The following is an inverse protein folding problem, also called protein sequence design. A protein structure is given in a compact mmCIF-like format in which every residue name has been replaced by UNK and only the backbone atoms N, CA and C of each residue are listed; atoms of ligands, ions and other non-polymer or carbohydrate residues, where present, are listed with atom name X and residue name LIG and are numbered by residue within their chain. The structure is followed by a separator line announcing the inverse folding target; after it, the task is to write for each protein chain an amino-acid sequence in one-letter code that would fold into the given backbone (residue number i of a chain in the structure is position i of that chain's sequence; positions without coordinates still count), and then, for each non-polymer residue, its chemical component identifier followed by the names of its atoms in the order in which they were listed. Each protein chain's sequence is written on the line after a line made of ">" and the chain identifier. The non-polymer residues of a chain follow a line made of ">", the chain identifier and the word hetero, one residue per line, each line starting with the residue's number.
data_IF_243785879412
#
_entry.id   IF_243785879412
#
_cell.length_a   1.000
_cell.length_b   1.000
_cell.length_c   1.000
_cell.angle_alpha   90.00
_cell.angle_beta   90.00
_cell.angle_gamma   90.00
#
_symmetry.space_group_name_H-M   'P 1'
#
loop_
_entity.id
_entity.type
_entity.pdbx_description
1 polymer ?
#
# COMPACT_ATOMS: atom_id res chain seq x y z
N UNK A 1 -38.53 -26.04 41.47
CA UNK A 1 -37.50 -25.99 40.77
C UNK A 1 -37.74 -25.37 39.41
N UNK A 2 -38.49 -23.43 39.51
CA UNK A 2 -38.35 -23.40 38.24
C UNK A 2 -38.53 -21.63 38.22
N UNK A 3 -37.63 -21.37 38.95
CA UNK A 3 -37.05 -19.56 38.99
C UNK A 3 -35.73 -19.45 38.54
N UNK A 4 -34.79 -20.17 38.28
CA UNK A 4 -33.48 -20.00 36.95
C UNK A 4 -33.35 -19.50 36.47
N UNK A 5 -34.11 -19.70 34.91
CA UNK A 5 -34.04 -19.69 33.64
C UNK A 5 -34.26 -18.11 33.33
N UNK A 6 -35.17 -17.56 33.82
CA UNK A 6 -35.08 -16.13 33.18
C UNK A 6 -34.59 -15.08 33.45
N UNK A 7 -34.04 -15.35 35.04
CA UNK A 7 -32.83 -13.94 35.24
C UNK A 7 -31.53 -13.87 34.02
N UNK A 8 -31.12 -14.91 33.98
CA UNK A 8 -30.04 -15.15 32.64
C UNK A 8 -30.21 -14.37 31.88
N UNK A 9 -31.67 -14.50 30.73
CA UNK A 9 -32.05 -14.11 29.67
C UNK A 9 -31.84 -12.64 29.18
N UNK A 10 -32.39 -12.09 30.61
CA UNK A 10 -32.50 -10.27 31.00
C UNK A 10 -31.32 -9.81 31.30
N UNK A 11 -30.87 -10.73 32.10
CA UNK A 11 -29.09 -10.36 32.06
C UNK A 11 -28.54 -10.30 30.39
N UNK A 12 -28.34 -11.06 29.82
CA UNK A 12 -27.54 -11.51 28.65
C UNK A 12 -27.92 -10.48 27.82
N UNK A 13 -29.51 -9.94 27.50
CA UNK A 13 -30.15 -8.88 27.03
C UNK A 13 -29.83 -7.57 27.22
N UNK A 14 -29.79 -6.96 28.54
CA UNK A 14 -29.23 -6.02 29.19
C UNK A 14 -27.33 -6.02 28.87
N UNK A 15 -27.00 -7.02 28.86
CA UNK A 15 -25.43 -6.90 28.12
C UNK A 15 -24.97 -6.46 27.05
N UNK A 16 -25.87 -7.21 25.95
CA UNK A 16 -25.79 -7.02 24.97
C UNK A 16 -26.26 -5.30 24.34
N UNK A 17 -27.22 -5.01 24.75
CA UNK A 17 -27.91 -3.73 24.39
C UNK A 17 -26.87 -2.68 25.40
N UNK A 18 -26.54 -2.55 26.15
CA UNK A 18 -25.07 -1.91 26.59
C UNK A 18 -23.90 -2.07 26.01
N UNK A 19 -23.60 -2.89 25.11
CA UNK A 19 -22.79 -3.23 24.35
C UNK A 19 -22.99 -2.10 22.92
N UNK A 20 -24.56 -2.30 22.14
CA UNK A 20 -24.83 -1.46 21.26
C UNK A 20 -24.90 -0.19 21.21
N UNK A 21 -25.41 0.19 22.99
CA UNK A 21 -25.24 1.60 22.95
C UNK A 21 -24.01 2.58 23.35
N UNK A 22 -23.05 1.48 23.82
CA UNK A 22 -21.39 1.55 23.92
C UNK A 22 -20.64 1.57 22.85
N UNK A 23 -21.20 0.73 21.71
CA UNK A 23 -20.45 0.90 20.35
C UNK A 23 -21.18 2.02 19.25
N UNK A 24 -22.68 2.45 20.07
CA UNK A 24 -23.08 3.56 19.25
C UNK A 24 -22.24 5.17 19.45
N UNK A 25 -22.07 5.04 20.39
CA UNK A 25 -21.09 6.29 21.34
C UNK A 25 -19.95 6.51 20.71
N UNK A 26 -19.17 5.16 21.02
CA UNK A 26 -18.12 4.97 20.45
C UNK A 26 -17.57 5.36 18.82
N UNK A 27 -19.01 4.68 18.29
CA UNK A 27 -19.17 4.85 16.75
C UNK A 27 -18.92 6.86 16.30
N UNK A 28 -19.69 7.25 17.19
CA UNK A 28 -19.81 8.83 16.72
C UNK A 28 -18.68 9.64 17.25
N UNK A 29 -17.93 8.97 18.10
CA UNK A 29 -16.64 10.00 18.45
C UNK A 29 -15.30 9.73 17.61
N UNK A 30 -15.51 8.08 17.23
CA UNK A 30 -14.59 7.54 16.47
C UNK A 30 -14.83 8.24 14.62
N UNK A 31 -15.83 8.62 14.53
CA UNK A 31 -15.85 9.22 12.97
C UNK A 31 -15.37 10.65 12.83
N UNK A 32 -15.13 11.22 13.78
CA UNK A 32 -14.52 12.60 14.04
C UNK A 32 -12.95 12.51 14.25
N UNK A 33 -12.05 11.47 14.15
CA UNK A 33 -10.50 11.70 14.28
C UNK A 33 -10.23 11.01 12.88
N UNK A 34 -9.00 11.85 12.63
CA UNK A 34 -8.65 11.45 11.52
C UNK A 34 -7.66 10.39 11.23
N UNK A 35 -8.11 9.73 9.94
CA UNK A 35 -7.68 8.34 9.51
C UNK A 35 -6.21 8.59 8.69
N UNK A 36 -5.14 8.32 8.47
CA UNK A 36 -4.15 8.19 8.04
C UNK A 36 -4.13 7.07 6.81
N UNK A 37 -3.63 7.20 5.64
CA UNK A 37 -3.49 6.85 4.88
C UNK A 37 -1.81 6.91 4.23
N UNK A 38 -1.20 5.35 4.11
CA UNK A 38 0.55 6.07 4.47
C UNK A 38 -0.12 4.87 3.23
N UNK A 39 0.90 5.58 1.92
CA UNK A 39 0.93 5.15 0.17
C UNK A 39 2.65 4.73 0.37
N UNK A 40 2.84 3.90 -0.39
CA UNK A 40 3.91 3.18 -0.66
C UNK A 40 4.77 3.65 -1.52
N UNK A 41 5.82 4.22 -2.08
CA UNK A 41 6.71 4.72 -2.69
C UNK A 41 8.17 4.23 -3.02
N UNK A 42 8.24 4.15 -4.38
CA UNK A 42 9.23 3.39 -4.77
C UNK A 42 10.34 3.93 -5.77
N UNK A 43 9.51 5.10 -6.57
CA UNK A 43 10.18 6.43 -7.26
C UNK A 43 9.63 7.49 -7.25
N UNK A 44 10.00 8.40 -8.27
CA UNK A 44 9.36 10.18 -7.59
C UNK A 44 8.39 9.60 -8.21
N UNK A 45 7.80 9.29 -9.46
CA UNK A 45 6.59 8.86 -10.10
C UNK A 45 5.36 8.37 -9.48
N UNK A 46 5.47 7.55 -8.83
CA UNK A 46 4.94 6.76 -7.23
C UNK A 46 4.75 7.71 -6.21
N UNK A 47 6.00 8.62 -6.32
CA UNK A 47 5.78 9.54 -4.84
C UNK A 47 4.74 10.98 -5.47
N UNK A 48 4.46 11.12 -6.49
CA UNK A 48 3.83 12.39 -7.48
C UNK A 48 2.39 11.49 -7.45
N UNK A 49 2.51 10.37 -7.56
CA UNK A 49 0.95 9.88 -8.05
C UNK A 49 0.57 9.82 -6.20
N UNK A 50 0.95 9.69 -5.67
CA UNK A 50 0.65 9.10 -3.82
C UNK A 50 0.08 10.72 -3.47
N UNK A 51 0.75 11.45 -3.93
CA UNK A 51 0.53 13.35 -3.26
C UNK A 51 -1.09 13.45 -4.29
N UNK A 52 -0.66 13.06 -5.60
CA UNK A 52 -1.82 13.75 -6.14
C UNK A 52 -2.93 12.61 -5.81
N UNK A 53 -2.91 11.52 -5.75
CA UNK A 53 -4.11 11.03 -4.72
C UNK A 53 -4.84 11.37 -2.99
N UNK A 54 -3.76 12.47 -2.48
CA UNK A 54 -4.23 12.61 -1.49
C UNK A 54 -3.88 12.33 -0.54
N UNK A 55 -2.61 10.97 -0.57
CA UNK A 55 -2.10 10.21 0.96
C UNK A 55 -1.81 11.46 1.71
N UNK A 56 -1.67 11.01 2.94
CA UNK A 56 -1.40 11.45 4.44
C UNK A 56 -0.09 11.23 4.38
N UNK A 57 0.68 9.72 3.84
CA UNK A 57 1.97 10.11 4.33
C UNK A 57 2.32 9.45 3.45
N UNK A 58 3.69 8.81 3.20
CA UNK A 58 4.47 7.98 2.39
C UNK A 58 5.60 7.74 2.89
N UNK A 59 5.89 6.19 2.37
CA UNK A 59 6.40 5.50 2.94
C UNK A 59 7.29 4.72 1.67
N UNK A 60 8.89 4.68 2.06
CA UNK A 60 9.76 4.36 1.17
C UNK A 60 11.18 3.66 2.07
N UNK A 61 12.37 3.34 1.17
CA UNK A 61 13.50 2.36 1.17
C UNK A 61 14.39 3.22 0.35
N UNK A 62 15.61 3.08 1.43
CA UNK A 62 17.06 3.88 0.95
C UNK A 62 17.98 2.50 1.33
N UNK A 63 19.07 2.71 0.24
CA UNK A 63 19.84 1.93 -0.17
C UNK A 63 19.22 -0.17 0.50
N UNK A 64 20.25 -0.85 1.18
CA UNK A 64 20.51 -2.18 1.58
C UNK A 64 19.39 -2.03 3.23
N UNK A 65 19.11 -1.29 3.89
CA UNK A 65 18.73 -1.66 5.46
C UNK A 65 17.12 -1.30 5.33
N UNK A 66 16.21 -2.19 4.18
CA UNK A 66 14.77 -2.40 4.35
C UNK A 66 14.43 -3.74 3.89
N UNK A 67 13.30 -4.28 4.01
CA UNK A 67 12.65 -5.31 3.94
C UNK A 67 12.28 -5.37 2.40
N UNK A 68 12.53 -4.43 1.46
CA UNK A 68 12.56 -4.76 -0.12
C UNK A 68 14.01 -3.86 -0.68
N UNK A 69 14.75 -4.02 -0.65
CA UNK A 69 16.15 -3.46 -1.03
C UNK A 69 16.79 -4.41 -2.19
N UNK A 70 16.14 -5.39 -2.30
CA UNK A 70 16.22 -6.42 -3.50
C UNK A 70 14.90 -6.50 -4.63
N UNK A 71 13.62 -6.19 -4.22
CA UNK A 71 12.69 -6.35 -4.94
C UNK A 71 11.55 -4.86 -5.14
N UNK A 72 12.37 -3.89 -5.08
CA UNK A 72 11.59 -2.61 -5.41
C UNK A 72 12.88 -1.79 -5.89
N UNK A 73 12.77 -0.97 -6.78
CA UNK A 73 13.97 0.21 -6.51
C UNK A 73 14.18 1.31 -5.58
N UNK A 74 14.88 1.14 -5.08
CA UNK A 74 15.54 2.26 -3.74
C UNK A 74 16.02 3.66 -4.05
N UNK A 75 15.20 4.57 -3.37
CA UNK A 75 16.53 5.44 -3.28
C UNK A 75 18.09 5.79 -2.72
N UNK A 76 18.25 6.69 -3.10
CA UNK A 76 19.68 6.73 -2.40
C UNK A 76 19.87 7.96 -1.22
N UNK A 77 20.42 7.92 -0.52
CA UNK A 77 21.14 9.01 0.80
C UNK A 77 20.90 10.59 0.34
N UNK A 78 21.23 10.88 -1.41
CA UNK A 78 20.45 12.03 -1.56
C UNK A 78 19.77 12.36 -1.84
N UNK A 79 18.30 11.37 -2.19
CA UNK A 79 17.37 11.68 -2.89
C UNK A 79 16.11 12.16 -1.51
N UNK A 80 17.12 12.09 0.20
CA UNK A 80 16.25 12.40 0.92
C UNK A 80 15.62 13.97 1.26
N UNK A 81 16.30 14.73 0.86
CA UNK A 81 16.44 16.33 0.98
C UNK A 81 15.15 16.10 0.03
N UNK A 82 15.42 15.90 -1.17
CA UNK A 82 14.26 16.25 -2.56
C UNK A 82 12.65 15.54 -1.90
N UNK A 83 12.83 14.35 -1.69
CA UNK A 83 11.61 13.57 -0.93
C UNK A 83 10.68 14.35 0.23
N UNK A 84 11.78 14.89 1.56
CA UNK A 84 11.31 15.17 2.25
C UNK A 84 10.26 16.66 1.62
N UNK A 85 11.44 17.25 1.04
CA UNK A 85 11.14 19.08 0.36
C UNK A 85 9.18 18.44 0.09
N UNK A 86 9.75 17.89 -1.02
CA UNK A 86 8.30 17.75 -2.03
C UNK A 86 7.16 17.25 -1.58
N UNK A 87 7.36 16.27 -0.33
CA UNK A 87 6.01 15.90 0.31
C UNK A 87 5.57 17.37 1.24
N UNK A 88 6.40 17.97 1.64
CA UNK A 88 6.02 18.76 2.81
C UNK A 88 5.72 19.97 2.16
N UNK A 89 5.85 20.37 1.30
CA UNK A 89 4.74 21.32 0.14
C UNK A 89 3.74 21.02 0.13
N UNK A 90 3.24 19.57 -0.08
CA UNK A 90 1.81 19.32 -0.20
C UNK A 90 1.23 18.76 1.23
N UNK A 91 2.23 18.78 2.61
CA UNK A 91 1.62 17.97 3.91
C UNK A 91 1.30 17.11 3.73
N UNK A 92 2.37 16.11 3.10
CA UNK A 92 2.34 14.84 3.11
C UNK A 92 3.55 14.51 4.18
N UNK A 93 3.27 13.74 5.23
CA UNK A 93 4.39 12.97 6.24
C UNK A 93 5.58 11.88 4.96
N UNK A 94 6.35 12.14 5.81
CA UNK A 94 7.98 10.78 5.01
C UNK A 94 8.35 10.14 6.08
N UNK A 95 8.14 8.87 5.74
CA UNK A 95 8.60 7.43 6.29
C UNK A 95 9.37 6.96 6.23
N UNK A 96 11.01 6.77 6.37
CA UNK A 96 11.95 5.89 5.97
C UNK A 96 12.22 4.75 6.70
N UNK A 97 11.79 3.59 5.60
CA UNK A 97 11.98 2.25 5.75
C UNK A 97 13.39 1.89 6.65
N UNK A 98 13.76 1.33 7.80
CA UNK A 98 14.98 1.11 8.11
C UNK A 98 14.41 -0.24 8.99
N UNK A 99 14.08 -1.42 8.55
CA UNK A 99 13.57 -2.23 9.06
C UNK A 99 13.41 -3.92 8.79
N UNK A 100 15.51 -4.16 8.41
CA UNK A 100 15.78 -5.01 8.57
C UNK A 100 16.78 -5.57 9.55
N UNK A 101 17.15 -7.11 10.09
CA UNK A 101 17.69 -7.24 11.21
C UNK A 101 18.82 -6.32 10.92
N UNK A 102 19.53 -5.67 11.45
CA UNK A 102 20.86 -5.18 11.76
C UNK A 102 22.43 -5.87 12.52
N UNK A 103 23.28 -5.89 11.73
CA UNK A 103 24.28 -6.65 12.15
C UNK A 103 25.35 -5.88 12.60
N UNK A 104 26.24 -6.44 13.41
CA UNK A 104 27.36 -5.49 14.03
C UNK A 104 28.16 -4.84 13.24
N UNK A 105 28.37 -4.83 11.74
CA UNK A 105 28.95 -4.80 11.01
C UNK A 105 28.40 -3.50 10.05
N UNK A 106 26.79 -3.38 10.73
CA UNK A 106 26.07 -2.39 9.44
C UNK A 106 25.45 -1.33 10.72
N UNK A 107 26.22 -1.19 11.71
CA UNK A 107 25.85 -0.35 13.05
C UNK A 107 25.85 0.91 12.30
N UNK A 108 27.19 1.58 12.24
CA UNK A 108 27.07 2.60 11.26
C UNK A 108 26.32 3.30 10.16
N UNK A 109 26.58 1.88 9.32
CA UNK A 109 25.95 2.65 8.11
C UNK A 109 24.50 3.23 8.79
N UNK A 110 24.04 2.40 9.65
CA UNK A 110 22.15 2.72 10.05
C UNK A 110 22.64 3.74 10.58
N UNK A 111 23.35 4.36 11.99
CA UNK A 111 23.39 5.51 12.06
C UNK A 111 23.38 6.30 11.43
N UNK A 112 24.54 6.36 10.01
CA UNK A 112 24.53 7.43 8.88
C UNK A 112 23.30 7.66 8.37
N UNK A 113 22.87 6.71 8.05
CA UNK A 113 21.38 6.65 7.48
C UNK A 113 20.42 7.42 8.22
N UNK A 114 20.26 7.20 10.03
CA UNK A 114 19.24 7.12 10.75
C UNK A 114 19.39 9.13 10.56
N UNK A 115 20.62 9.67 11.12
CA UNK A 115 20.76 10.70 10.41
C UNK A 115 20.90 11.56 10.05
N UNK A 116 20.95 11.17 8.71
CA UNK A 116 20.93 11.77 7.49
C UNK A 116 19.05 12.12 7.01
N UNK A 117 18.59 11.05 7.51
CA UNK A 117 16.99 11.29 7.67
C UNK A 117 16.56 12.24 8.43
N UNK A 118 17.09 12.48 9.57
CA UNK A 118 16.64 13.49 10.78
C UNK A 118 17.29 15.00 9.37
N UNK A 119 18.78 14.68 9.23
CA UNK A 119 18.51 16.19 9.00
C UNK A 119 17.70 16.56 7.50
N UNK A 120 17.65 15.70 6.46
CA UNK A 120 16.63 16.09 5.82
C UNK A 120 15.72 16.45 5.99
N UNK A 121 15.10 15.95 7.43
CA UNK A 121 13.67 16.24 7.85
C UNK A 121 12.50 15.56 7.39
N UNK A 122 12.89 14.15 7.25
CA UNK A 122 11.91 12.84 7.43
C UNK A 122 11.44 12.49 8.69
N UNK A 123 9.90 12.70 8.42
CA UNK A 123 8.87 12.64 9.90
C UNK A 123 9.05 11.59 10.54
N UNK A 124 9.33 10.34 10.01
CA UNK A 124 9.63 8.78 11.01
C UNK A 124 10.22 7.92 10.15
N UNK A 125 11.11 6.92 11.31
CA UNK A 125 11.73 5.80 11.10
C UNK A 125 10.72 4.67 11.32
N UNK A 126 10.66 4.05 10.30
CA UNK A 126 9.90 2.85 10.26
C UNK A 126 10.69 1.46 10.96
N UNK A 127 11.36 1.15 11.85
CA UNK A 127 11.73 0.12 12.34
C UNK A 127 11.41 -1.03 13.20
N UNK A 128 12.26 -1.86 12.87
CA UNK A 128 11.97 -3.87 13.82
C UNK A 128 13.40 -4.11 14.48
N UNK A 129 14.24 -3.52 14.09
CA UNK A 129 16.01 -4.15 14.91
C UNK A 129 15.59 -2.97 16.29
N UNK A 130 15.98 -3.39 17.29
CA UNK A 130 16.31 -2.61 18.62
C UNK A 130 17.49 -1.70 18.59
N UNK A 131 18.28 -2.21 17.79
CA UNK A 131 19.46 -0.97 17.36
C UNK A 131 19.10 0.23 16.56
N UNK A 132 17.91 0.51 15.56
CA UNK A 132 17.84 1.57 15.12
C UNK A 132 16.62 1.99 15.89
N UNK A 133 15.87 1.18 16.70
CA UNK A 133 14.77 1.76 17.53
C UNK A 133 15.04 2.92 18.60
N UNK A 134 16.17 2.06 19.30
CA UNK A 134 17.12 3.00 20.69
C UNK A 134 17.46 4.00 20.15
N UNK A 135 18.45 3.58 18.64
CA UNK A 135 18.92 4.90 18.09
C UNK A 135 18.14 5.86 17.35
N UNK A 136 17.71 5.87 16.74
CA UNK A 136 16.42 6.72 16.45
C UNK A 136 15.27 7.37 17.38
N UNK A 137 15.19 6.77 18.88
CA UNK A 137 14.59 7.62 19.48
C UNK A 137 15.86 8.27 20.44
N UNK A 138 16.84 8.05 20.78
CA UNK A 138 17.86 8.45 21.47
C UNK A 138 18.30 10.42 20.77
N UNK A 139 18.04 10.44 19.34
CA UNK A 139 18.45 11.54 18.45
C UNK A 139 16.72 11.82 18.41
N UNK A 140 16.16 11.92 18.88
CA UNK A 140 14.77 12.42 18.90
C UNK A 140 14.26 12.54 17.85
N UNK A 141 14.05 10.94 16.81
CA UNK A 141 13.81 10.96 15.73
C UNK A 141 12.30 10.12 16.22
N UNK A 142 11.14 10.10 15.41
CA UNK A 142 9.84 9.51 15.69
C UNK A 142 9.92 8.11 15.33
N UNK A 143 9.66 7.18 15.66
CA UNK A 143 10.16 5.77 15.28
C UNK A 143 8.75 5.13 15.39
N UNK A 144 8.11 4.76 14.26
CA UNK A 144 7.00 3.41 13.91
C UNK A 144 8.02 2.18 14.15
N UNK A 145 7.24 1.28 14.99
CA UNK A 145 7.32 0.01 15.23
C UNK A 145 6.65 -1.05 13.74
N UNK A 146 7.65 -1.47 12.97
CA UNK A 146 7.52 -2.23 11.56
C UNK A 146 6.77 -3.39 12.36
N UNK A 147 5.89 -4.42 11.27
CA UNK A 147 5.22 -5.23 11.37
C UNK A 147 5.57 -6.88 11.35
N UNK A 148 7.19 -6.33 11.47
CA UNK A 148 8.27 -7.44 11.27
C UNK A 148 8.43 -7.82 13.57
N UNK A 149 8.00 -7.09 13.91
CA UNK A 149 7.94 -7.08 15.51
C UNK A 149 6.65 -8.06 15.86
N UNK A 150 5.75 -8.31 14.72
CA UNK A 150 4.77 -8.97 14.82
C UNK A 150 3.40 -9.18 16.42
N UNK A 151 3.56 -7.34 16.75
CA UNK A 151 2.72 -7.06 17.74
C UNK A 151 1.53 -7.33 17.81
N UNK A 152 1.00 -8.26 19.10
CA UNK A 152 0.08 -9.09 19.01
C UNK A 152 -0.79 -8.92 20.42
N UNK A 153 -0.36 -8.47 20.89
CA UNK A 153 -1.16 -8.25 22.55
C UNK A 153 -0.90 -7.15 23.07
N UNK A 154 -1.50 -6.84 24.42
CA UNK A 154 -1.31 -5.15 24.79
C UNK A 154 -0.18 -5.13 25.67
N UNK A 155 0.22 -6.21 26.16
CA UNK A 155 1.66 -6.07 26.64
C UNK A 155 2.81 -5.44 25.44
N UNK A 156 3.14 -6.40 24.80
CA UNK A 156 4.00 -6.07 23.63
C UNK A 156 3.51 -4.41 23.01
N UNK A 157 2.11 -3.77 23.25
CA UNK A 157 2.07 -2.33 22.99
C UNK A 157 2.70 -1.31 23.91
N UNK A 158 2.51 -2.03 24.91
CA UNK A 158 3.28 -1.00 26.30
C UNK A 158 4.46 -1.62 26.41
N UNK A 159 5.54 -2.17 26.07
CA UNK A 159 6.87 -2.08 25.67
C UNK A 159 7.62 -1.22 24.88
N UNK A 160 6.83 -0.97 23.51
CA UNK A 160 6.71 -0.38 22.50
C UNK A 160 6.59 1.24 22.33
N UNK A 161 5.59 0.98 23.44
CA UNK A 161 4.99 2.29 23.79
C UNK A 161 6.20 3.84 24.46
N UNK A 162 7.15 2.61 24.71
CA UNK A 162 8.44 3.97 25.51
C UNK A 162 9.48 4.30 24.37
N UNK A 163 9.13 3.99 23.37
CA UNK A 163 10.26 4.46 22.02
C UNK A 163 9.42 4.63 20.73
N UNK A 164 7.89 4.52 20.54
CA UNK A 164 7.11 4.38 19.48
C UNK A 164 5.87 4.91 19.83
N UNK A 165 5.75 6.20 18.83
CA UNK A 165 3.94 6.60 18.69
C UNK A 165 3.24 5.67 17.89
N UNK A 166 3.80 4.93 17.06
CA UNK A 166 2.88 4.06 16.11
C UNK A 166 2.88 2.64 15.97
N UNK A 167 2.64 1.45 16.67
CA UNK A 167 2.89 0.62 16.01
C UNK A 167 1.93 -0.27 15.04
N UNK A 168 2.58 -1.12 14.20
CA UNK A 168 1.78 -2.06 13.41
C UNK A 168 1.43 -3.55 13.77
N UNK A 169 0.22 -3.72 13.99
CA UNK A 169 -0.38 -5.19 14.70
C UNK A 169 0.02 -6.01 13.61
N UNK A 170 0.29 -7.51 14.31
CA UNK A 170 0.36 -8.68 13.19
C UNK A 170 -0.78 -8.93 12.51
N UNK A 171 -0.19 -9.35 11.23
CA UNK A 171 -0.97 -9.36 10.06
C UNK A 171 -2.51 -10.33 10.11
N UNK A 172 -2.13 -11.62 11.00
CA UNK A 172 -2.82 -12.48 10.84
C UNK A 172 -3.71 -12.36 12.79
N UNK A 173 -4.29 -11.12 13.51
CA UNK A 173 -5.08 -10.90 13.91
C UNK A 173 -6.06 -10.27 13.44
N UNK A 174 -7.62 -11.15 13.93
CA UNK A 174 -9.00 -10.57 13.71
C UNK A 174 -8.82 -8.90 13.90
N UNK A 175 -10.16 -8.55 13.56
CA UNK A 175 -10.34 -6.69 14.24
C UNK A 175 -10.55 -6.94 15.58
N UNK A 176 -11.66 -8.35 16.19
CA UNK A 176 -11.77 -8.41 17.28
C UNK A 176 -10.60 -7.82 18.75
N UNK A 177 -9.83 -8.80 18.57
CA UNK A 177 -7.89 -8.48 18.90
C UNK A 177 -7.42 -6.99 18.68
N UNK A 178 -7.77 -6.66 17.50
CA UNK A 178 -6.93 -4.98 16.84
C UNK A 178 -7.65 -4.02 17.61
N UNK A 179 -9.17 -3.72 18.30
CA UNK A 179 -10.14 -3.97 18.91
C UNK A 179 -10.03 -3.57 20.01
N UNK A 180 -9.52 -4.70 20.99
CA UNK A 180 -9.23 -4.70 22.28
C UNK A 180 -7.94 -4.75 22.46
N UNK A 181 -6.45 -4.05 21.67
CA UNK A 181 -5.77 -3.57 21.96
C UNK A 181 -5.66 -2.20 22.33
N UNK A 182 -6.39 -1.30 20.40
CA UNK A 182 -7.14 0.06 20.63
C UNK A 182 -7.52 0.47 21.54
N UNK A 183 -8.57 -0.15 22.63
CA UNK A 183 -9.69 -0.09 24.03
C UNK A 183 -8.56 0.34 24.75
N UNK A 184 -7.27 -1.27 25.35
CA UNK A 184 -6.76 -0.99 26.21
C UNK A 184 -5.50 0.34 26.04
N UNK A 185 -5.37 0.61 25.00
CA UNK A 185 -4.80 1.95 24.72
C UNK A 185 -5.46 3.03 25.49
N UNK A 186 -6.23 3.46 25.43
CA UNK A 186 -7.01 4.24 25.35
C UNK A 186 -7.65 4.47 26.87
N UNK A 187 -7.96 2.71 27.41
CA UNK A 187 -8.43 2.49 29.03
C UNK A 187 -7.21 3.00 29.68
N UNK A 188 -6.35 2.69 29.36
CA UNK A 188 -4.66 2.75 30.44
C UNK A 188 -3.85 3.65 30.14
N UNK A 189 -4.26 4.81 29.10
CA UNK A 189 -3.74 6.24 29.19
C UNK A 189 -2.21 5.81 28.42
N UNK A 190 -2.29 4.88 27.54
CA UNK A 190 -0.71 4.46 26.83
C UNK A 190 -0.01 5.20 26.05
N UNK A 191 0.59 6.20 26.33
CA UNK A 191 1.11 6.97 25.29
C UNK A 191 2.68 7.05 24.82
N UNK A 192 2.92 7.71 23.71
CA UNK A 192 4.32 6.90 23.25
C UNK A 192 5.50 8.55 23.42
N UNK A 193 6.69 9.12 22.96
CA UNK A 193 7.39 9.52 23.10
C UNK A 193 6.40 11.19 22.90
N UNK A 194 6.17 10.94 22.07
CA UNK A 194 5.03 12.73 22.20
C UNK A 194 4.78 13.15 23.23
N UNK A 195 4.10 12.00 23.87
CA UNK A 195 3.20 12.43 24.84
C UNK A 195 1.41 11.78 24.06
N UNK A 196 1.42 11.57 23.35
CA UNK A 196 0.02 11.23 22.58
C UNK A 196 -0.19 10.04 22.91
N UNK A 197 -1.51 9.34 22.61
CA UNK A 197 -1.90 7.57 22.58
C UNK A 197 -1.14 7.24 21.44
N UNK A 198 -0.73 6.07 21.75
CA UNK A 198 0.20 5.15 20.50
C UNK A 198 -1.01 4.83 19.77
N UNK A 199 -0.92 5.01 18.35
CA UNK A 199 -1.72 4.63 17.34
C UNK A 199 -1.58 3.41 16.82
N UNK A 200 -2.78 2.70 16.43
CA UNK A 200 -2.38 1.76 15.71
C UNK A 200 -2.50 1.69 14.37
N UNK A 201 -1.37 0.92 13.38
CA UNK A 201 -1.71 0.78 12.13
C UNK A 201 -1.76 -0.43 11.65
N UNK A 202 -2.52 -0.52 10.79
CA UNK A 202 -2.72 -1.98 10.34
C UNK A 202 -3.00 -1.89 8.96
N UNK A 203 -2.11 -3.02 8.12
CA UNK A 203 -2.37 -2.86 6.17
C UNK A 203 -3.64 -2.93 6.14
N UNK A 204 -3.88 -2.46 5.19
CA UNK A 204 -5.51 -2.53 4.54
C UNK A 204 -5.68 -3.03 3.01
N UNK A 205 -4.72 -2.33 1.97
CA UNK A 205 -4.23 -3.12 0.97
C UNK A 205 -3.38 -3.67 0.22
N UNK A 206 -3.19 -4.62 -0.91
CA UNK A 206 -1.91 -5.01 -1.26
C UNK A 206 -1.63 -6.45 -0.89
N UNK A 207 0.42 -6.98 -1.66
CA UNK A 207 0.53 -7.93 -1.17
C UNK A 207 0.42 -8.93 0.90
N UNK A 208 -0.34 -9.86 0.22
CA UNK A 208 -0.08 -10.43 1.92
C UNK A 208 1.03 -11.66 1.82
N UNK A 209 1.48 -11.79 2.74
CA UNK A 209 3.27 -12.74 2.64
C UNK A 209 2.30 -14.23 3.80
N UNK A 210 2.13 -15.50 2.87
CA UNK A 210 2.19 -16.56 3.31
C UNK A 210 2.26 -17.09 4.49
N UNK A 211 3.68 -16.31 5.21
CA UNK A 211 4.50 -16.86 6.21
C UNK A 211 4.33 -15.85 7.58
N UNK A 212 4.46 -15.44 8.56
CA UNK A 212 4.47 -14.40 9.54
C UNK A 212 5.65 -13.59 9.14
N UNK A 213 5.22 -12.65 9.59
CA UNK A 213 5.89 -11.07 8.72
C UNK A 213 7.26 -11.27 9.55
N UNK A 214 8.59 -11.68 8.50
CA UNK A 214 9.73 -11.41 8.64
C UNK A 214 10.44 -12.62 9.48
N UNK A 215 9.70 -13.47 9.27
CA UNK A 215 10.07 -15.39 10.04
C UNK A 215 10.02 -16.46 8.27
N UNK A 216 10.47 -16.04 7.15
CA UNK A 216 10.39 -16.82 5.89
C UNK A 216 12.24 -17.09 6.04
N UNK A 217 11.99 -18.46 5.53
CA UNK A 217 12.62 -19.18 5.13
C UNK A 217 12.77 -19.48 4.08
N UNK A 218 11.74 -19.62 3.18
CA UNK A 218 12.04 -19.98 2.10
C UNK A 218 13.46 -19.79 0.86
N UNK A 219 13.80 -18.46 1.12
CA UNK A 219 14.93 -17.85 0.38
C UNK A 219 16.17 -17.73 0.55
N UNK A 220 16.26 -17.54 2.17
CA UNK A 220 17.68 -18.12 2.80
C UNK A 220 17.84 -19.59 2.38
N UNK A 221 17.17 -20.49 2.54
CA UNK A 221 17.27 -21.91 2.37
C UNK A 221 17.70 -22.71 1.25
N UNK A 222 16.95 -22.34 0.06
CA UNK A 222 17.46 -22.06 -1.50
C UNK A 222 18.81 -21.37 -1.92
N UNK A 223 18.58 -20.46 -1.78
CA UNK A 223 19.61 -19.42 -2.37
C UNK A 223 20.61 -18.60 -1.39
N UNK A 224 20.22 -19.24 -0.25
CA UNK A 224 20.98 -18.27 0.80
C UNK A 224 20.96 -17.13 0.98
N UNK A 225 19.40 -16.16 0.83
CA UNK A 225 19.10 -14.79 0.75
C UNK A 225 18.03 -14.36 1.72
N UNK A 226 18.37 -14.21 3.04
CA UNK A 226 17.35 -13.49 4.31
C UNK A 226 16.25 -12.88 3.52
N UNK A 227 14.35 -12.88 3.81
CA UNK A 227 13.98 -12.14 3.68
C UNK A 227 14.01 -11.59 4.73
N UNK A 228 14.43 -11.34 6.02
CA UNK A 228 14.60 -10.31 6.68
C UNK A 228 15.73 -9.61 6.87
N UNK A 229 16.41 -9.91 5.61
CA UNK A 229 17.00 -8.95 5.39
C UNK A 229 17.40 -8.44 4.01
N UNK A 230 15.90 -7.81 3.35
CA UNK A 230 14.89 -7.52 2.69
C UNK A 230 15.43 -7.89 0.89
N UNK A 231 16.02 -9.45 1.02
CA UNK A 231 16.40 -10.31 0.35
C UNK A 231 15.26 -11.48 -0.39
N UNK A 232 14.08 -11.21 -0.04
CA UNK A 232 12.93 -11.90 -0.58
C UNK A 232 12.90 -12.45 -1.86
N UNK A 233 12.86 -13.90 -2.16
CA UNK A 233 13.01 -13.25 -4.19
C UNK A 233 11.72 -14.20 -4.25
N UNK A 234 10.70 -14.11 -2.95
CA UNK A 234 9.20 -14.37 -3.71
C UNK A 234 8.82 -15.72 -4.86
N UNK A 235 9.61 -17.04 -3.68
CA UNK A 235 9.88 -18.48 -4.34
C UNK A 235 8.11 -18.57 -3.87
N UNK A 236 7.41 -17.98 -2.89
CA UNK A 236 6.13 -19.02 -2.66
C UNK A 236 4.96 -17.96 -3.86
N UNK A 237 5.92 -17.75 -4.83
CA UNK A 237 5.01 -16.89 -5.84
C UNK A 237 5.12 -17.83 -7.39
N UNK A 238 6.07 -18.88 -7.09
CA UNK A 238 6.83 -19.72 -8.30
C UNK A 238 5.23 -21.21 -8.60
N UNK A 239 5.52 -21.93 -9.42
CA UNK A 239 5.24 -22.71 -10.15
C UNK A 239 5.95 -23.67 -9.54
N UNK A 240 5.24 -25.17 -9.06
CA UNK A 240 5.92 -26.12 -8.45
C UNK A 240 4.77 -27.69 -8.93
N UNK A 241 6.03 -28.79 -9.51
CA UNK A 241 5.90 -30.00 -9.47
C UNK A 241 6.32 -30.49 -8.06
N UNK A 242 4.71 -30.94 -7.84
CA UNK A 242 4.57 -32.26 -6.54
C UNK A 242 4.56 -33.57 -6.88
N UNK A 243 5.58 -33.70 -6.74
CA UNK A 243 5.71 -34.93 -6.96
C UNK A 243 5.56 -36.37 -5.65
N UNK A 244 4.51 -36.81 -5.56
CA UNK A 244 4.03 -38.36 -4.44
C UNK A 244 5.18 -39.04 -4.39
N UNK A 245 6.03 -39.29 -3.23
CA UNK A 245 7.26 -40.27 -3.55
C UNK A 245 6.62 -41.75 -3.28
N UNK A 246 5.72 -41.66 -2.77
CA UNK A 246 4.81 -43.17 -2.48
C UNK A 246 4.16 -43.86 -3.66
N UNK A 247 3.87 -42.77 -4.81
CA UNK A 247 2.65 -43.39 -5.65
C UNK A 247 3.15 -43.25 -7.35
N UNK A 248 4.26 -42.26 -7.45
CA UNK A 248 4.46 -41.98 -8.70
C UNK A 248 3.73 -40.72 -9.13
N UNK A 249 2.59 -40.59 -8.58
CA UNK A 249 1.74 -39.47 -8.54
C UNK A 249 2.05 -37.93 -8.98
N UNK A 250 2.81 -37.27 -10.01
CA UNK A 250 2.77 -35.69 -9.99
C UNK A 250 1.70 -34.93 -10.32
N UNK A 251 1.57 -34.20 -9.62
CA UNK A 251 0.82 -32.33 -9.50
C UNK A 251 1.65 -31.57 -9.98
N UNK A 252 1.09 -31.51 -11.47
CA UNK A 252 1.75 -29.60 -11.66
C UNK A 252 0.64 -28.53 -11.09
N UNK A 253 0.94 -28.17 -10.28
CA UNK A 253 0.36 -26.56 -9.47
C UNK A 253 0.96 -25.51 -10.79
N UNK A 254 0.23 -26.02 -11.99
CA UNK A 254 -0.27 -24.79 -12.47
C UNK A 254 -1.42 -24.02 -12.36
N UNK A 255 -1.31 -22.67 -12.29
CA UNK A 255 -2.63 -21.89 -12.36
C UNK A 255 -3.08 -21.78 -11.03
N UNK A 256 -3.13 -22.55 -9.84
CA UNK A 256 -3.44 -22.81 -8.29
C UNK A 256 -2.03 -22.71 -7.85
N UNK A 257 -1.78 -21.77 -6.77
CA UNK A 257 -1.10 -21.69 -5.92
C UNK A 257 -1.34 -21.87 -4.84
N UNK A 258 0.03 -23.01 -4.86
CA UNK A 258 -0.27 -23.36 -2.92
C UNK A 258 0.36 -22.18 -1.84
N UNK A 259 0.84 -21.59 -2.27
CA UNK A 259 1.23 -20.80 -1.27
C UNK A 259 1.77 -18.86 -1.55
N UNK A 260 0.91 -18.87 -3.00
CA UNK A 260 0.84 -17.28 -3.65
C UNK A 260 -0.66 -17.03 -2.71
N UNK A 261 -0.35 -16.33 -1.74
CA UNK A 261 -2.00 -15.62 -1.05
C UNK A 261 -2.30 -14.66 -2.05
N UNK A 262 -3.73 -14.53 -1.92
CA UNK A 262 -4.62 -13.05 -3.19
C UNK A 262 -4.01 -11.88 -2.47
N UNK A 263 -4.38 -10.56 -2.94
CA UNK A 263 -3.53 -9.32 -2.60
C UNK A 263 -4.93 -9.01 -1.38
N UNK A 264 -4.46 -8.24 0.09
CA UNK A 264 -5.71 -8.15 0.74
C UNK A 264 -6.11 -6.77 0.27
N UNK A 265 -7.62 -6.45 0.72
CA UNK A 265 -8.13 -5.51 0.21
C UNK A 265 -9.57 -5.47 1.66
N UNK A 266 -9.28 -4.25 2.21
CA UNK A 266 -10.24 -4.29 3.31
C UNK A 266 -11.33 -2.90 2.69
N UNK A 267 -11.61 -3.30 1.27
CA UNK A 267 -12.39 -1.76 1.19
C UNK A 267 -13.63 -2.30 1.35
N UNK A 268 -13.94 -3.37 1.47
CA UNK A 268 -15.49 -4.08 1.71
C UNK A 268 -16.18 -3.75 2.94
N UNK A 269 -14.90 -3.45 3.73
CA UNK A 269 -15.63 -3.55 5.38
C UNK A 269 -14.18 -2.12 6.49
N UNK A 270 -13.75 -1.29 5.41
CA UNK A 270 -13.38 -0.52 5.93
C UNK A 270 -13.82 0.06 7.26
N UNK A 271 -14.96 0.70 7.43
CA UNK A 271 -15.59 0.64 8.61
C UNK A 271 -15.98 -0.11 9.57
N UNK A 272 -15.38 -1.21 9.49
CA UNK A 272 -15.12 -1.77 10.44
C UNK A 272 -13.98 -1.53 10.92
N UNK A 273 -12.55 -1.51 10.74
CA UNK A 273 -11.41 -1.01 10.52
C UNK A 273 -11.45 0.05 11.46
N UNK A 274 -12.12 1.18 11.02
CA UNK A 274 -11.65 2.75 11.60
C UNK A 274 -12.62 2.62 12.72
N UNK A 275 -13.92 1.91 13.34
CA UNK A 275 -14.69 1.56 14.61
C UNK A 275 -13.38 0.79 15.47
N UNK A 276 -12.86 -0.07 14.72
CA UNK A 276 -11.95 -1.18 15.53
C UNK A 276 -10.80 0.07 16.59
N UNK A 277 -10.98 1.65 16.09
CA UNK A 277 -9.72 2.22 16.51
C UNK A 277 -8.92 2.86 15.85
N UNK A 278 -8.59 2.17 14.81
CA UNK A 278 -7.16 1.73 14.08
C UNK A 278 -6.91 3.26 13.31
N UNK A 279 -5.98 4.02 13.38
CA UNK A 279 -5.67 5.29 13.00
C UNK A 279 -4.54 5.43 11.65
N UNK A 280 -4.32 4.21 11.19
CA UNK A 280 -2.98 4.43 10.02
C UNK A 280 -3.60 3.37 9.51
N UNK A 281 -4.23 3.67 8.21
CA UNK A 281 -4.22 2.43 6.85
C UNK A 281 -2.56 2.53 6.45
N UNK A 282 -2.27 1.21 6.12
CA UNK A 282 -0.94 1.36 5.51
C UNK A 282 -1.44 0.70 4.17
N UNK A 283 -1.24 0.92 2.60
CA UNK A 283 -1.17 0.25 1.53
C UNK A 283 0.14 -0.36 1.16
N UNK A 284 0.42 -1.29 0.72
CA UNK A 284 1.35 -2.53 0.63
C UNK A 284 1.57 -2.07 -0.93
N UNK A 285 3.22 -1.93 -1.73
CA UNK A 285 3.22 -1.78 -2.77
C UNK A 285 4.67 -1.48 -3.18
N UNK A 286 5.53 -1.11 -2.78
CA UNK A 286 6.91 -0.38 -2.97
C UNK A 286 7.43 -0.34 -4.35
N UNK A 287 7.06 -1.67 -4.55
CA UNK A 287 7.90 -2.59 -6.10
C UNK A 287 6.25 -2.10 -7.25
N UNK A 288 5.42 -1.40 -6.66
CA UNK A 288 3.75 -1.44 -7.95
C UNK A 288 4.63 -0.25 -8.45
N UNK A 289 3.73 0.05 -9.78
CA UNK A 289 3.51 1.38 -10.44
C UNK A 289 2.73 2.42 -10.05
N UNK A 290 3.32 3.66 -10.59
CA UNK A 290 2.30 4.94 -10.22
C UNK A 290 0.89 5.23 -10.00
N UNK A 291 1.00 4.61 -11.34
CA UNK A 291 -1.23 4.07 -11.96
C UNK A 291 -1.62 3.25 -10.10
N UNK A 292 -1.01 1.67 -9.77
CA UNK A 292 -1.00 0.90 -8.89
C UNK A 292 -1.40 2.26 -7.70
N UNK A 293 -0.32 2.88 -7.21
CA UNK A 293 -0.14 3.99 -6.42
C UNK A 293 -1.56 4.95 -5.95
N UNK A 294 -1.59 5.43 -7.29
CA UNK A 294 -3.01 6.43 -7.46
C UNK A 294 -3.59 5.94 -7.24
N UNK A 295 -4.69 4.88 -8.03
CA UNK A 295 -6.04 4.38 -8.03
C UNK A 295 -6.41 4.05 -6.54
N UNK A 296 -5.19 3.29 -6.24
CA UNK A 296 -5.50 2.31 -4.62
C UNK A 296 -5.81 3.59 -3.19
N UNK A 297 -4.58 4.74 -3.35
CA UNK A 297 -4.84 5.83 -2.63
C UNK A 297 -6.29 6.09 -2.70
N UNK A 298 -6.70 7.12 -4.00
CA UNK A 298 -7.81 7.38 -3.94
C UNK A 298 -9.13 6.64 -3.30
N UNK A 299 -9.10 5.54 -4.18
CA UNK A 299 -10.24 4.56 -3.32
C UNK A 299 -10.26 4.69 -1.91
N UNK A 300 -9.41 4.47 -1.10
CA UNK A 300 -8.58 4.20 0.46
C UNK A 300 -9.13 5.60 0.90
N UNK A 301 -9.14 7.21 0.10
CA UNK A 301 -9.09 8.08 0.81
C UNK A 301 -10.73 8.39 0.27
N UNK A 302 -11.41 8.25 -0.45
CA UNK A 302 -13.07 8.65 -0.97
C UNK A 302 -13.80 7.28 -0.06
N UNK A 303 -13.18 5.88 0.14
CA UNK A 303 -14.03 5.16 1.30
C UNK A 303 -14.17 5.93 2.96
N UNK A 304 -12.83 6.56 3.09
CA UNK A 304 -12.61 7.06 4.51
C UNK A 304 -13.34 7.74 4.57
N UNK A 305 -13.39 9.14 3.89
CA UNK A 305 -14.12 10.15 3.27
C UNK A 305 -15.51 9.56 3.50
N UNK A 306 -16.35 8.84 2.94
CA UNK A 306 -17.88 8.34 3.39
C UNK A 306 -18.24 7.67 4.10
N UNK A 307 -16.87 6.91 5.02
CA UNK A 307 -17.48 6.19 6.52
C UNK A 307 -17.55 7.24 7.40
N UNK A 308 -16.99 8.69 7.15
CA UNK A 308 -16.84 9.53 7.86
C UNK A 308 -18.04 10.37 7.69
N UNK A 309 -18.56 10.68 6.80
CA UNK A 309 -19.96 11.40 6.48
C UNK A 309 -21.07 10.56 6.18
N UNK A 310 -20.84 8.73 6.41
CA UNK A 310 -22.20 8.40 6.40
C UNK A 310 -22.31 7.62 5.34
N UNK A 311 -21.96 7.72 4.27
CA UNK A 311 -22.16 7.55 2.66
C UNK A 311 -21.88 6.34 2.30
N UNK A 312 -21.17 5.36 3.32
CA UNK A 312 -20.26 4.08 2.86
C UNK A 312 -21.18 3.19 2.01
N UNK A 313 -21.87 3.31 1.61
CA UNK A 313 -22.87 2.05 0.78
C UNK A 313 -22.16 0.95 0.10
N UNK A 314 -22.89 -0.05 -0.25
CA UNK A 314 -22.44 -1.34 -1.43
C UNK A 314 -22.10 -0.65 -2.50
N UNK A 315 -22.83 0.16 -2.75
CA UNK A 315 -22.74 0.46 -4.13
C UNK A 315 -21.32 1.16 -4.53
N UNK A 316 -21.16 2.17 -3.59
CA UNK A 316 -19.94 2.83 -3.56
C UNK A 316 -18.47 1.57 -3.35
N UNK A 317 -19.10 0.91 -2.29
CA UNK A 317 -17.81 -0.44 -1.89
C UNK A 317 -17.99 -1.31 -3.41
N UNK A 318 -18.56 -1.27 -4.46
CA UNK A 318 -18.49 -2.27 -5.60
C UNK A 318 -17.94 -1.53 -6.88
N UNK A 319 -18.07 -0.25 -6.98
CA UNK A 319 -17.41 1.24 -7.60
C UNK A 319 -15.92 0.94 -7.10
N UNK A 320 -15.84 1.37 -6.06
CA UNK A 320 -14.22 1.24 -5.61
C UNK A 320 -13.50 -0.12 -6.11
N UNK A 321 -14.29 -1.35 -5.76
CA UNK A 321 -13.66 -2.86 -5.99
C UNK A 321 -13.34 -2.87 -7.42
N UNK A 322 -14.04 -2.44 -8.19
CA UNK A 322 -13.90 -2.21 -9.70
C UNK A 322 -12.69 -1.12 -10.05
N UNK A 323 -12.83 -0.43 -9.34
CA UNK A 323 -11.71 0.77 -10.07
C UNK A 323 -10.33 0.01 -9.55
N UNK A 324 -10.10 -1.01 -8.12
CA UNK A 324 -9.06 -1.68 -7.62
C UNK A 324 -8.64 -2.76 -8.46
N UNK A 325 -9.62 -3.40 -9.16
CA UNK A 325 -9.63 -4.73 -9.76
C UNK A 325 -9.03 -4.10 -11.70
N UNK A 326 -8.45 -2.80 -11.36
CA UNK A 326 -7.85 -1.76 -12.85
C UNK A 326 -6.38 -2.22 -13.14
N UNK A 327 -6.09 -2.06 -11.76
CA UNK A 327 -4.41 -2.10 -11.74
C UNK A 327 -4.34 -3.34 -11.24
N UNK A 328 -2.85 -3.83 -10.56
CA UNK A 328 -2.11 -4.98 -10.35
C UNK A 328 -2.39 -5.14 -8.91
N UNK A 329 -3.35 -6.53 -9.44
CA UNK A 329 -3.84 -7.66 -8.32
C UNK A 329 -3.29 -9.12 -8.20
N UNK A 330 -3.47 -9.92 -7.57
CA UNK A 330 -3.22 -11.21 -7.37
C UNK A 330 -5.35 -11.96 -7.16
N UNK A 331 -6.55 -11.59 -7.06
CA UNK A 331 -7.47 -11.80 -6.71
C UNK A 331 -7.16 -11.14 -5.35
N UNK A 332 -8.53 -10.62 -4.62
CA UNK A 332 -8.95 -9.59 -3.44
C UNK A 332 -9.31 -11.10 -2.47
N UNK A 333 -9.11 -10.79 -1.32
CA UNK A 333 -9.42 -11.08 0.01
C UNK A 333 -9.44 -10.53 1.37
N UNK A 334 -10.13 -10.73 2.36
CA UNK A 334 -10.58 -10.23 3.55
C UNK A 334 -8.80 -10.39 4.44
N UNK A 335 -8.21 -10.96 4.11
CA UNK A 335 -7.21 -11.14 4.92
C UNK A 335 -7.54 -12.54 6.50
N UNK A 336 -7.32 -11.96 7.82
CA UNK A 336 -7.46 -12.64 8.63
C UNK A 336 -8.20 -11.87 9.46
N UNK A 337 -8.85 -10.49 9.37
CA UNK A 337 -9.29 -9.80 9.97
C UNK A 337 -10.91 -9.69 10.23
N UNK A 338 -11.45 -10.62 9.26
CA UNK A 338 -13.06 -10.94 9.85
C UNK A 338 -12.78 -12.49 10.80
N UNK A 339 -11.89 -12.47 10.92
CA UNK A 339 -11.57 -14.38 11.73
C UNK A 339 -11.43 -15.87 10.86
N UNK A 340 -11.14 -15.62 9.71
CA UNK A 340 -11.06 -16.92 8.97
C UNK A 340 -9.54 -17.21 9.54
N UNK A 341 -9.39 -18.71 9.29
CA UNK A 341 -8.37 -19.36 9.61
C UNK A 341 -7.59 -20.00 9.07
N UNK A 342 -7.81 -19.66 7.17
CA UNK A 342 -6.93 -20.58 6.39
C UNK A 342 -7.16 -19.30 5.27
N UNK A 343 -5.80 -19.34 4.60
CA UNK A 343 -5.59 -18.41 3.74
C UNK A 343 -6.02 -18.38 2.43
N UNK A 344 -6.42 -17.53 1.49
CA UNK A 344 -7.05 -17.43 -0.21
C UNK A 344 -5.74 -17.53 -0.99
N UNK A 345 -5.68 -18.67 -1.95
CA UNK A 345 -4.55 -18.26 -2.81
C UNK A 345 -4.65 -18.02 -4.07
N UNK A 346 -4.16 -17.26 -5.14
CA UNK A 346 -4.10 -17.06 -6.18
C UNK A 346 -4.27 -18.16 -7.44
N UNK A 347 -5.76 -17.92 -7.66
CA UNK A 347 -5.71 -18.78 -9.06
C UNK A 347 -4.83 -18.59 -9.83
N UNK A 348 -4.34 -17.58 -10.66
CA UNK A 348 -3.05 -17.37 -11.91
C UNK A 348 -1.75 -16.86 -11.19
N UNK A 349 -0.52 -17.21 -11.82
CA UNK A 349 0.28 -16.39 -11.83
C UNK A 349 0.66 -15.46 -12.72
N UNK A 350 0.92 -13.94 -11.76
CA UNK A 350 1.04 -12.61 -11.96
C UNK A 350 -0.20 -11.94 -11.85
N UNK A 351 -0.99 -10.92 -12.76
CA UNK A 351 -1.64 -9.59 -12.54
C UNK A 351 -3.01 -10.55 -12.90
N UNK A 352 -4.25 -10.63 -12.21
CA UNK A 352 -5.51 -10.84 -12.32
C UNK A 352 -6.13 -8.63 -12.63
N UNK A 353 -5.13 -8.09 -13.25
CA UNK A 353 -5.70 -6.76 -13.78
C UNK A 353 -6.81 -6.84 -14.57
N UNK A 354 -7.37 -6.09 -14.49
CA UNK A 354 -8.85 -5.91 -15.61
C UNK A 354 -8.39 -4.75 -17.20
N UNK A 355 -7.35 -3.96 -16.53
CA UNK A 355 -6.48 -3.35 -17.57
C UNK A 355 -4.78 -3.48 -17.72
N UNK A 356 -4.70 -3.20 -19.07
CA UNK A 356 -3.11 -3.54 -19.43
C UNK A 356 -2.76 -2.33 -19.93
N UNK A 357 -1.14 -1.66 -19.73
CA UNK A 357 -0.79 -0.41 -19.81
C UNK A 357 0.37 -1.21 -21.17
N UNK A 358 0.43 -0.65 -22.74
CA UNK A 358 1.02 -0.75 -23.45
C UNK A 358 1.94 0.21 -23.98
N UNK A 359 3.19 0.45 -23.77
CA UNK A 359 3.85 1.11 -23.95
C UNK A 359 4.26 1.72 -25.23
N UNK A 360 4.05 3.38 -25.39
CA UNK A 360 3.94 3.64 -27.01
C UNK A 360 5.38 4.41 -27.35
N UNK A 361 5.87 5.24 -26.38
CA UNK A 361 6.47 6.19 -25.98
C UNK A 361 6.63 7.41 -25.29
N UNK A 362 6.83 8.48 -25.81
CA UNK A 362 6.90 9.96 -24.48
C UNK A 362 6.40 11.08 -25.20
N UNK A 363 6.30 11.80 -23.97
CA UNK A 363 5.99 13.11 -24.58
C UNK A 363 7.32 13.93 -24.53
N UNK A 364 7.21 14.52 -25.78
CA UNK A 364 8.47 15.40 -26.72
C UNK A 364 8.89 16.98 -25.97
N UNK A 365 6.88 17.33 -25.76
CA UNK A 365 7.10 19.12 -25.19
C UNK A 365 5.67 19.15 -24.83
N UNK A 366 5.17 20.01 -24.20
CA UNK A 366 4.34 20.87 -23.68
C UNK A 366 4.05 22.07 -23.82
N UNK A 367 3.01 22.75 -24.51
CA UNK A 367 2.57 24.15 -24.91
C UNK A 367 1.37 24.31 -24.34
N UNK A 368 2.07 25.34 -23.19
CA UNK A 368 1.31 26.38 -21.83
C UNK A 368 -0.07 26.41 -22.77
N UNK A 369 0.04 27.58 -23.39
CA UNK A 369 -1.38 28.38 -23.97
C UNK A 369 -1.91 27.61 -24.66
N UNK A 370 -2.27 26.77 -25.91
CA UNK A 370 -3.29 26.03 -25.74
C UNK A 370 -3.39 24.85 -25.15
N UNK A 371 -2.99 24.53 -23.79
CA UNK A 371 -2.52 23.11 -23.44
C UNK A 371 -2.32 21.84 -24.05
N UNK A 372 -1.47 21.34 -24.51
CA UNK A 372 -1.21 20.66 -25.57
C UNK A 372 0.14 20.24 -25.54
N UNK A 373 -0.11 18.61 -25.42
CA UNK A 373 1.38 17.75 -25.51
C UNK A 373 1.75 16.98 -27.05
N UNK A 374 2.72 17.45 -26.72
CA UNK A 374 3.18 16.37 -27.99
C UNK A 374 3.97 15.23 -28.05
N UNK A 375 3.84 14.65 -28.56
CA UNK A 375 4.34 13.05 -27.98
C UNK A 375 4.53 12.38 -29.01
N UNK A 376 5.67 11.62 -28.98
CA UNK A 376 6.14 10.49 -30.20
C UNK A 376 6.17 9.26 -30.09
N UNK A 377 5.32 8.20 -30.89
CA UNK A 377 5.64 7.14 -30.58
C UNK A 377 6.80 6.61 -31.33
N UNK A 378 7.63 5.28 -29.95
CA UNK A 378 8.70 4.90 -30.59
C UNK A 378 8.41 2.97 -30.37
N UNK A 379 7.43 2.94 -30.25
CA UNK A 379 7.01 1.64 -30.60
C UNK A 379 6.40 0.98 -31.72
N UNK A 380 6.54 -0.03 -32.34
CA UNK A 380 5.34 -0.80 -33.43
C UNK A 380 3.82 -0.91 -32.84
N UNK A 381 3.62 0.08 -32.05
CA UNK A 381 2.02 0.23 -31.99
C UNK A 381 1.55 1.48 -32.27
N UNK A 382 0.33 1.34 -32.06
CA UNK A 382 -0.32 2.61 -32.41
C UNK A 382 -1.36 3.31 -31.20
N UNK A 383 -1.60 4.48 -31.28
CA UNK A 383 -2.80 5.49 -30.80
C UNK A 383 -3.74 5.82 -31.69
N UNK A 384 -5.24 5.53 -31.39
CA UNK A 384 -6.35 5.97 -32.02
C UNK A 384 -6.93 6.60 -30.95
N UNK A 385 -8.51 7.71 -32.19
CA UNK A 385 -9.46 8.79 -31.73
C UNK A 385 -10.17 7.33 -30.73
N UNK A 386 -10.54 7.62 -29.32
CA UNK A 386 -11.60 7.12 -28.48
C UNK A 386 -10.74 6.16 -28.00
N UNK A 387 -9.49 5.72 -27.88
CA UNK A 387 -8.98 4.81 -26.79
C UNK A 387 -8.21 5.76 -25.77
N UNK A 388 -7.81 5.33 -24.60
CA UNK A 388 -7.82 5.89 -23.84
C UNK A 388 -5.84 6.02 -23.59
N UNK A 389 -5.52 7.19 -23.38
CA UNK A 389 -4.64 6.96 -22.74
C UNK A 389 -3.85 7.26 -21.83
N UNK A 390 -2.79 6.81 -20.98
CA UNK A 390 -1.88 7.23 -19.87
C UNK A 390 -0.91 7.50 -19.95
N UNK A 391 -0.16 8.90 -19.48
CA UNK A 391 0.67 9.11 -19.13
C UNK A 391 1.68 9.59 -17.91
N UNK A 392 2.89 8.85 -17.93
CA UNK A 392 3.60 8.59 -16.05
C UNK A 392 4.91 9.45 -16.60
N UNK A 393 4.82 10.38 -15.51
CA UNK A 393 6.62 11.10 -14.63
C UNK A 393 6.43 11.00 -13.77
N UNK A 394 7.97 11.87 -13.98
CA UNK A 394 8.47 12.12 -11.77
C UNK A 394 7.74 13.39 -11.48
N UNK A 395 7.31 13.90 -11.90
CA UNK A 395 6.34 15.27 -11.48
C UNK A 395 5.24 15.48 -11.90
N UNK A 396 4.92 14.97 -12.99
CA UNK A 396 3.26 14.56 -13.79
C UNK A 396 2.63 13.43 -13.04
N UNK A 397 3.13 12.45 -12.22
CA UNK A 397 2.63 11.19 -11.40
C UNK A 397 1.78 10.43 -12.74
N UNK A 398 0.43 10.52 -12.56
CA UNK A 398 0.02 9.64 -13.43
C UNK A 398 -1.22 10.64 -14.26
N UNK A 399 -0.92 10.86 -15.43
CA UNK A 399 -2.37 11.31 -16.25
C UNK A 399 -2.91 10.16 -17.22
N UNK A 400 -4.38 10.47 -17.19
CA UNK A 400 -5.31 9.55 -18.02
C UNK A 400 -6.29 10.22 -18.72
N UNK A 401 -6.31 10.03 -19.55
CA UNK A 401 -7.26 10.87 -20.61
C UNK A 401 -8.05 9.66 -21.71
N UNK A 402 -9.28 9.76 -21.97
CA UNK A 402 -9.70 9.07 -23.51
C UNK A 402 -9.13 10.28 -24.34
N UNK A 403 -8.48 9.50 -25.96
CA UNK A 403 -8.30 10.55 -26.56
C UNK A 403 -9.64 11.16 -27.48
N UNK A 404 -10.03 12.45 -27.30
CA UNK A 404 -10.65 13.11 -28.13
C UNK A 404 -10.15 13.30 -29.54
N UNK A 405 -8.96 13.87 -29.75
CA UNK A 405 -8.73 14.51 -31.23
C UNK A 405 -6.80 14.33 -31.10
N UNK A 406 -6.30 13.27 -32.31
CA UNK A 406 -5.18 13.46 -32.39
C UNK A 406 -4.55 14.38 -33.77
N UNK A 407 -3.53 15.02 -33.71
CA UNK A 407 -2.92 15.95 -34.50
C UNK A 407 -2.06 15.53 -34.84
N UNK A 408 -1.36 15.29 -36.03
CA UNK A 408 0.02 15.05 -36.57
C UNK A 408 0.67 16.28 -36.92
N UNK A 409 2.12 15.91 -36.58
CA UNK A 409 3.31 17.26 -36.73
C UNK A 409 3.07 18.51 -36.98
N UNK A 410 3.98 19.06 -37.68
CA UNK A 410 4.27 20.16 -37.15
C UNK A 410 2.63 20.91 -37.70
N UNK A 411 1.98 20.65 -38.81
CA UNK A 411 0.90 21.13 -39.36
C UNK A 411 -0.25 20.99 -38.92
N UNK A 412 -0.34 20.13 -37.37
CA UNK A 412 -1.51 19.70 -36.71
C UNK A 412 -2.45 19.19 -37.21
N UNK A 413 -2.06 18.70 -38.47
CA UNK A 413 -3.12 17.92 -39.20
C UNK A 413 -4.41 16.91 -38.48
N UNK A 414 -5.11 16.95 -38.29
CA UNK A 414 -6.22 15.76 -37.42
C UNK A 414 -6.25 14.61 -38.16
N UNK A 415 -6.04 13.68 -37.59
CA UNK A 415 -5.89 11.93 -38.04
C UNK A 415 -6.80 11.42 -36.90
N UNK A 416 -7.21 9.91 -37.18
CA UNK A 416 -8.00 8.80 -36.76
C UNK A 416 -6.67 8.41 -35.99
N UNK A 417 -5.65 8.07 -36.71
CA UNK A 417 -4.65 7.18 -36.28
C UNK A 417 -3.05 7.58 -36.13
N UNK A 418 -2.05 7.21 -35.09
CA UNK A 418 -0.76 7.31 -35.14
C UNK A 418 -0.18 6.20 -35.04
N UNK A 419 1.00 5.98 -35.44
CA UNK A 419 1.96 4.88 -35.22
C UNK A 419 3.60 5.42 -35.17
N UNK A 420 4.08 4.04 -35.18
CA UNK A 420 5.83 3.88 -35.13
C UNK A 420 6.55 5.19 -35.47
N UNK A 421 6.89 6.22 -34.76
CA UNK A 421 7.59 7.41 -35.65
C UNK A 421 6.84 8.46 -35.68
N UNK A 422 5.37 8.59 -35.65
CA UNK A 422 5.08 9.79 -35.70
C UNK A 422 5.07 10.40 -34.53
N UNK A 423 5.24 11.54 -34.48
CA UNK A 423 5.44 13.22 -33.52
C UNK A 423 3.42 13.42 -33.71
N UNK A 424 2.74 13.77 -32.44
CA UNK A 424 1.36 14.00 -33.07
C UNK A 424 1.29 14.97 -31.86
N UNK A 425 0.01 15.71 -31.11
CA UNK A 425 -0.10 16.19 -30.20
C UNK A 425 -1.97 15.96 -29.91
N UNK A 426 -1.71 16.41 -28.84
CA UNK A 426 -3.23 15.93 -27.78
C UNK A 426 -3.53 17.43 -27.14
N UNK A 427 -5.02 17.54 -26.62
CA UNK A 427 -5.45 18.47 -25.49
C UNK A 427 -5.11 17.65 -24.28
N UNK A 428 -4.51 18.66 -23.32
CA UNK A 428 -4.93 17.64 -21.95
C UNK A 428 -5.13 18.87 -20.85
N UNK A 429 -5.29 18.19 -19.65
CA UNK A 429 -6.68 19.12 -18.88
C UNK A 429 -5.35 19.46 -17.69
N UNK A 430 -3.71 19.16 -18.14
CA UNK A 430 -2.73 18.61 -16.60
C UNK A 430 -1.05 19.27 -17.69
N UNK A 431 -0.69 19.96 -16.98
CA UNK A 431 1.11 19.88 -17.73
C UNK A 431 1.57 18.64 -17.60
N UNK A 432 1.90 18.08 -18.75
CA UNK A 432 2.89 16.95 -19.10
C UNK A 432 3.89 17.54 -18.97
N UNK A 433 5.11 16.72 -18.92
CA UNK A 433 6.74 17.07 -18.74
C UNK A 433 7.57 16.13 -19.95
N UNK A 434 8.39 17.17 -20.60
CA UNK A 434 9.42 16.27 -20.93
C UNK A 434 9.90 15.04 -20.84
N UNK A 435 9.82 14.02 -21.47
CA UNK A 435 10.61 12.67 -21.16
C UNK A 435 9.41 11.39 -20.11
N UNK A 436 8.16 12.34 -20.04
CA UNK A 436 7.10 11.39 -19.20
C UNK A 436 6.54 10.31 -20.42
N UNK A 437 6.33 8.91 -19.92
CA UNK A 437 6.18 8.07 -20.80
C UNK A 437 4.60 7.62 -21.15
N UNK A 438 4.32 7.69 -22.16
CA UNK A 438 2.62 7.55 -22.86
C UNK A 438 2.71 5.96 -23.05
N UNK A 439 1.55 5.60 -22.73
CA UNK A 439 1.29 4.29 -22.72
C UNK A 439 -0.54 4.46 -23.41
N UNK A 440 -0.65 3.77 -24.12
CA UNK A 440 -2.49 2.78 -24.70
C UNK A 440 -2.67 1.86 -22.86
N UNK A 441 -3.96 2.39 -23.08
CA UNK A 441 -4.83 1.14 -21.65
C UNK A 441 -5.54 0.97 -22.49
N UNK A 442 -5.62 -1.15 -22.38
CA UNK A 442 -6.29 -2.13 -23.28
C UNK A 442 -6.41 -2.26 -22.31
N UNK A 443 -8.15 -2.81 -22.75
CA UNK A 443 -9.32 -3.68 -21.13
C UNK A 443 -8.94 -5.01 -21.89
N UNK A 444 -8.29 -5.80 -20.74
CA UNK A 444 -7.90 -7.28 -20.74
C UNK A 444 -9.23 -7.73 -20.93
N UNK A 445 -9.15 -8.41 -22.03
CA UNK A 445 -10.33 -9.71 -22.00
C UNK A 445 -10.20 -10.79 -22.12
N UNK A 446 -10.81 -11.52 -21.05
CA UNK A 446 -10.33 -12.69 -20.73
C UNK A 446 -11.06 -13.88 -22.54
N UNK A 447 -10.00 -14.04 -22.78
CA UNK A 447 -10.31 -15.46 -23.73
C UNK A 447 -10.44 -16.54 -23.12
N UNK A 448 -11.55 -16.98 -23.14
CA UNK A 448 -12.41 -18.61 -22.47
C UNK A 448 -11.64 -19.55 -23.42
#
# INVERSE_FOLDING_TARGET
>A
MQTGIADGNAQSIQTIRRMETMNQKAGAAVSQQHVEIMAPVGSYESLSAAIQAGADAVYFGVGNLNMRSRSAANFTVEDLGRIAETAQRHGVRTYLTVNTIIYNDEIDEMHELVQAAKAAGITAIIASDMAVITYAHSIGVEVHISTQCNISNVEAVRFFAQWADVVVTARELPLRQVAEITQFIRDNDIRGPKGELVQVEVFAHGALCMSVSGKCYLSLDEYNYSANRGACLQLCRREYLVKDVESDTELLVSGKYIMSPKDLCTIGFLDKIIRAGVRVLKIEGRGRSADYVKTVVECYKEAVQAVAEGTYTQERIAGWTERLSTVFNRGFWDGYYLGRKMGEWSERYGSQATENKVYLGKVTNYYNRPQVAEMKIETAEHLRVGEDLMVIGQTTGVYRATVEELRLGATAQPVQEVGQGDVFSVKTTEVLHRGDKLYRVDKVVDEF
#
